data_IF_880721799580
#
_entry.id   IF_880721799580
#
_cell.length_a   1.000
_cell.length_b   1.000
_cell.length_c   1.000
_cell.angle_alpha   90.00
_cell.angle_beta   90.00
_cell.angle_gamma   90.00
#
_symmetry.space_group_name_H-M   'P 1'
#
loop_
_entity.id
_entity.type
_entity.pdbx_description
1 polymer ?
#
# COMPACT_ATOMS: atom_id res chain seq x y z
N UNK A 1 -15.50 3.85 -12.01
CA UNK A 1 -13.98 5.25 -11.72
C UNK A 1 -13.37 4.47 -11.40
N UNK A 2 -13.17 3.43 -10.49
CA UNK A 2 -11.63 2.64 -9.91
C UNK A 2 -10.63 2.61 -11.10
N UNK A 3 -11.04 1.57 -11.86
CA UNK A 3 -10.37 1.13 -12.68
C UNK A 3 -9.65 1.51 -13.66
N UNK A 4 -9.51 2.65 -13.88
CA UNK A 4 -8.96 3.91 -14.35
C UNK A 4 -7.19 3.90 -13.78
N UNK A 5 -7.82 3.99 -12.40
CA UNK A 5 -6.37 3.87 -11.35
C UNK A 5 -5.37 2.61 -12.03
N UNK A 6 -5.70 1.57 -11.76
CA UNK A 6 -5.05 0.65 -12.02
C UNK A 6 -4.14 0.17 -13.48
N UNK A 7 -4.77 1.28 -14.53
CA UNK A 7 -4.43 0.78 -16.18
C UNK A 7 -3.81 1.70 -16.73
N UNK A 8 -3.91 3.19 -15.75
CA UNK A 8 -3.34 4.64 -16.17
C UNK A 8 -2.07 5.26 -15.07
N UNK A 9 -2.20 4.28 -13.78
CA UNK A 9 -0.75 5.02 -13.45
C UNK A 9 0.60 4.83 -13.38
N UNK A 10 1.12 5.86 -13.47
CA UNK A 10 2.96 5.54 -13.46
C UNK A 10 3.33 5.59 -12.08
N UNK A 11 3.12 5.43 -10.99
CA UNK A 11 3.64 5.24 -10.19
C UNK A 11 2.10 4.97 -8.78
N UNK A 12 2.22 3.46 -7.78
CA UNK A 12 1.52 3.62 -6.32
C UNK A 12 1.90 3.82 -5.68
N UNK A 13 1.05 4.68 -4.35
CA UNK A 13 1.45 5.01 -3.29
C UNK A 13 0.46 4.22 -2.43
N UNK A 14 0.69 3.30 -2.00
CA UNK A 14 0.66 2.15 -0.55
C UNK A 14 0.16 2.99 0.55
N UNK A 15 -0.74 3.42 1.24
CA UNK A 15 -1.21 3.97 2.54
C UNK A 15 -1.39 2.99 3.63
N UNK A 16 -1.17 2.61 4.57
CA UNK A 16 -1.53 2.03 5.92
C UNK A 16 -1.30 2.41 6.87
N UNK A 17 -1.74 2.86 8.19
CA UNK A 17 -2.06 2.97 9.44
C UNK A 17 -0.95 2.55 9.97
N UNK A 18 0.48 2.72 10.80
CA UNK A 18 0.87 2.35 11.59
C UNK A 18 0.36 1.65 13.50
N UNK A 19 -0.88 2.56 13.24
CA UNK A 19 -1.82 1.57 14.54
C UNK A 19 -2.80 0.94 14.10
N UNK A 20 -2.95 0.65 12.76
CA UNK A 20 -3.67 -0.70 12.19
C UNK A 20 -3.12 -1.72 11.62
N UNK A 21 -3.09 -2.88 12.56
CA UNK A 21 -2.51 -4.02 11.52
C UNK A 21 -3.21 -3.99 10.18
N UNK A 22 -4.34 -4.31 9.96
CA UNK A 22 -5.23 -4.81 8.88
C UNK A 22 -4.92 -4.08 7.72
N UNK A 23 -4.92 -2.94 7.95
CA UNK A 23 -4.66 -1.88 7.10
C UNK A 23 -2.96 -2.19 6.47
N UNK A 24 -2.37 -2.65 6.67
CA UNK A 24 -0.84 -3.16 6.37
C UNK A 24 -1.07 -4.63 5.73
N UNK A 25 -2.07 -5.14 6.03
CA UNK A 25 -2.59 -6.58 5.18
C UNK A 25 -3.25 -6.06 4.11
N UNK A 26 -4.17 -5.58 4.31
CA UNK A 26 -4.82 -4.86 2.65
C UNK A 26 -4.01 -4.24 2.00
N UNK A 27 -2.97 -3.34 2.55
CA UNK A 27 -1.88 -2.93 1.80
C UNK A 27 -1.15 -3.88 0.71
N UNK A 28 -0.88 -4.56 1.22
CA UNK A 28 0.24 -5.94 0.69
C UNK A 28 -0.80 -6.84 -0.10
N UNK A 29 -2.33 -7.08 0.06
CA UNK A 29 -3.29 -7.48 -1.07
C UNK A 29 -3.03 -7.15 -2.21
N UNK A 30 -3.68 -5.28 -1.73
CA UNK A 30 -3.60 -4.23 -2.62
C UNK A 30 -2.36 -4.83 -3.91
N UNK A 31 -1.32 -4.40 -3.00
CA UNK A 31 0.12 -4.83 -4.26
C UNK A 31 0.35 -5.84 -4.89
N UNK A 32 -0.19 -7.21 -4.41
CA UNK A 32 -0.79 -8.38 -4.77
C UNK A 32 -1.51 -8.60 -6.15
N UNK A 33 -2.52 -7.42 -6.15
CA UNK A 33 -3.59 -7.27 -7.32
C UNK A 33 -3.15 -5.93 -8.28
N UNK A 34 -2.57 -5.10 -7.84
CA UNK A 34 -1.64 -4.40 -8.88
C UNK A 34 -0.54 -5.05 -9.70
N UNK A 35 0.18 -5.72 -8.89
CA UNK A 35 1.13 -6.88 -9.62
C UNK A 35 0.27 -7.98 -11.12
N UNK A 36 -1.05 -8.17 -10.65
CA UNK A 36 -1.36 -9.14 -11.56
C UNK A 36 -1.94 -8.24 -12.51
N UNK A 37 -2.80 -7.03 -12.26
CA UNK A 37 -3.27 -6.38 -13.28
C UNK A 37 -2.33 -6.43 -14.29
N UNK A 38 -1.27 -6.02 -14.13
CA UNK A 38 -0.14 -5.61 -15.00
C UNK A 38 1.43 -6.07 -14.80
N UNK A 39 1.75 -7.43 -14.92
CA UNK A 39 2.69 -8.08 -14.94
C UNK A 39 4.05 -7.83 -15.34
N UNK A 40 3.67 -7.07 -16.49
CA UNK A 40 4.94 -6.46 -17.36
C UNK A 40 5.19 -5.27 -16.95
N UNK A 41 4.77 -4.75 -16.50
CA UNK A 41 4.99 -3.06 -16.05
C UNK A 41 5.26 -3.09 -14.52
N UNK A 42 6.86 -2.93 -14.66
CA UNK A 42 7.67 -2.58 -13.53
C UNK A 42 7.18 -1.13 -12.71
N UNK A 43 6.20 -1.19 -12.40
CA UNK A 43 5.36 0.27 -11.82
C UNK A 43 5.73 0.33 -10.48
N UNK A 44 6.18 1.45 -10.28
CA UNK A 44 7.29 1.73 -9.05
C UNK A 44 5.92 1.91 -7.76
N UNK A 45 6.21 1.45 -6.78
CA UNK A 45 5.53 1.06 -5.68
C UNK A 45 5.77 1.37 -4.43
N UNK A 46 5.25 3.10 -3.43
CA UNK A 46 6.63 3.10 -2.23
C UNK A 46 4.84 2.46 -1.32
N UNK A 47 5.26 1.66 -0.30
CA UNK A 47 4.92 1.76 0.94
C UNK A 47 4.80 2.75 2.02
N UNK A 48 3.94 2.92 2.70
CA UNK A 48 4.16 4.45 3.06
C UNK A 48 3.48 4.09 4.72
N UNK A 49 3.85 3.81 6.05
CA UNK A 49 3.60 3.60 7.32
C UNK A 49 2.63 5.03 7.46
N UNK A 50 1.47 5.55 7.80
CA UNK A 50 1.17 7.14 8.01
C UNK A 50 1.22 6.60 9.48
N UNK A 51 0.54 8.12 10.44
CA UNK A 51 0.34 8.18 11.91
C UNK A 51 1.68 7.67 12.38
N UNK A 52 2.57 7.83 11.95
CA UNK A 52 3.76 7.60 12.76
C UNK A 52 4.33 8.42 14.32
N UNK A 53 3.54 9.44 14.41
CA UNK A 53 3.15 10.13 15.40
C UNK A 53 2.73 9.24 16.70
N UNK A 54 1.88 8.46 16.56
CA UNK A 54 0.59 7.51 17.17
C UNK A 54 1.79 6.26 18.01
N UNK A 55 2.92 6.82 18.82
CA UNK A 55 4.15 5.91 19.04
C UNK A 55 3.52 4.56 20.18
N UNK A 56 2.51 5.18 21.30
CA UNK A 56 1.91 4.49 22.22
C UNK A 56 0.79 3.35 21.49
N UNK A 57 0.00 3.73 20.31
CA UNK A 57 -0.67 2.69 19.86
C UNK A 57 -0.31 2.01 18.55
N UNK A 58 1.07 2.10 18.19
CA UNK A 58 1.69 1.54 17.28
C UNK A 58 1.06 -0.54 17.11
N UNK A 59 1.27 -0.73 15.95
CA UNK A 59 0.98 -2.28 16.01
C UNK A 59 1.54 -2.57 15.05
N UNK A 60 2.22 -1.71 14.23
CA UNK A 60 3.42 -2.06 13.04
C UNK A 60 4.69 -1.61 13.16
N UNK A 61 5.64 -2.40 13.25
CA UNK A 61 6.67 -2.31 14.09
C UNK A 61 7.74 -2.18 12.39
N UNK A 62 8.92 -0.95 12.46
CA UNK A 62 9.66 -1.10 11.32
C UNK A 62 10.67 -2.30 12.02
N UNK A 63 10.58 -3.22 10.96
CA UNK A 63 12.00 -4.34 10.91
C UNK A 63 13.43 -3.48 10.63
#
# INVERSE_FOLDING_TARGET
MQENYLDLANVYLLVFSVTDRESFRKAGELRARLKEHRPSENIPTILVGNKTDLVRSREVTQE
#
